data_IF_707384098143
#
_entry.id   IF_707384098143
#
_cell.length_a   1.000
_cell.length_b   1.000
_cell.length_c   1.000
_cell.angle_alpha   90.00
_cell.angle_beta   90.00
_cell.angle_gamma   90.00
#
_symmetry.space_group_name_H-M   'P 1'
#
loop_
_entity.id
_entity.type
_entity.pdbx_description
1 polymer ?
#
# COMPACT_ATOMS: atom_id res chain seq x y z
N UNK A 1 -16.16 -4.80 22.64
CA UNK A 1 -14.50 -5.24 22.10
C UNK A 1 -13.63 -3.71 22.19
N UNK A 2 -13.40 -2.60 22.20
CA UNK A 2 -13.02 -1.30 21.92
C UNK A 2 -11.98 -1.59 23.56
N UNK A 3 -12.26 -1.82 24.64
CA UNK A 3 -11.68 -1.94 26.00
C UNK A 3 -10.77 -3.09 25.48
N UNK A 4 -11.05 -4.36 25.41
CA UNK A 4 -10.06 -5.44 25.04
C UNK A 4 -8.80 -5.02 24.30
N UNK A 5 -9.05 -4.71 22.82
CA UNK A 5 -8.08 -4.28 21.77
C UNK A 5 -7.46 -2.85 22.77
N UNK A 6 -7.89 -1.86 23.35
CA UNK A 6 -6.89 -0.70 24.10
C UNK A 6 -5.86 -1.74 25.58
N UNK A 7 -6.85 -2.74 25.93
CA UNK A 7 -5.91 -3.48 27.02
C UNK A 7 -4.89 -4.33 26.63
N UNK A 8 -5.09 -5.19 25.29
CA UNK A 8 -4.22 -5.68 24.59
C UNK A 8 -2.94 -4.56 24.01
N UNK A 9 -3.15 -3.63 23.39
CA UNK A 9 -2.15 -2.67 23.07
C UNK A 9 -1.65 -2.11 23.99
N UNK A 10 -1.77 -2.20 25.26
CA UNK A 10 -1.19 -1.78 26.39
C UNK A 10 -0.10 -2.54 26.75
N UNK A 11 -0.55 -3.97 27.25
CA UNK A 11 -0.05 -4.59 27.42
C UNK A 11 0.96 -5.65 26.45
N UNK A 12 1.38 -5.45 25.11
CA UNK A 12 2.07 -5.27 23.99
C UNK A 12 3.09 -3.81 24.69
N UNK A 13 2.46 -2.86 24.24
CA UNK A 13 3.59 -1.67 24.36
C UNK A 13 4.50 -1.82 25.87
N UNK A 14 3.83 -2.06 26.66
CA UNK A 14 4.45 -2.26 28.24
C UNK A 14 5.42 -3.76 28.28
N UNK A 15 5.40 -4.92 27.28
CA UNK A 15 6.02 -5.80 26.96
C UNK A 15 7.54 -5.16 26.42
N UNK A 16 8.72 -5.66 27.94
CA UNK A 16 10.05 -5.41 27.35
C UNK A 16 10.45 -6.84 25.94
N UNK A 17 9.97 -7.67 26.12
CA UNK A 17 9.99 -8.58 24.50
C UNK A 17 9.69 -7.88 23.19
N UNK A 18 8.70 -7.35 23.56
CA UNK A 18 7.59 -6.89 22.09
C UNK A 18 8.29 -5.46 21.98
N UNK A 19 8.65 -4.72 22.61
CA UNK A 19 9.95 -3.44 22.36
C UNK A 19 10.91 -3.71 21.93
N UNK A 20 11.41 -4.87 22.54
CA UNK A 20 12.93 -5.29 21.70
C UNK A 20 13.25 -5.88 20.68
N UNK A 21 11.64 -6.75 20.50
CA UNK A 21 11.62 -7.11 18.62
C UNK A 21 11.02 -6.10 17.91
N UNK A 22 10.49 -4.95 18.07
CA UNK A 22 9.69 -3.89 17.33
C UNK A 22 11.49 -3.04 17.18
N UNK A 23 11.98 -2.97 18.06
CA UNK A 23 13.89 -2.05 18.17
C UNK A 23 14.29 -2.65 16.60
N UNK A 24 14.79 -4.57 16.71
CA UNK A 24 15.21 -5.08 16.14
C UNK A 24 14.93 -4.89 14.44
N UNK A 25 13.34 -4.97 14.49
CA UNK A 25 12.72 -4.83 12.99
C UNK A 25 12.96 -3.23 12.49
N UNK A 26 13.11 -2.65 13.35
CA UNK A 26 13.03 -1.17 12.71
C UNK A 26 13.95 -1.25 11.35
N UNK A 27 13.70 -0.94 10.49
CA UNK A 27 14.44 -1.08 9.16
C UNK A 27 15.81 -0.11 9.22
N UNK A 28 16.80 0.02 8.53
CA UNK A 28 17.57 0.89 8.30
C UNK A 28 17.98 1.88 7.63
N UNK A 29 17.77 3.00 8.15
CA UNK A 29 17.57 4.18 7.42
C UNK A 29 17.96 4.27 6.10
N UNK A 30 17.41 3.49 5.45
CA UNK A 30 18.59 4.30 3.71
C UNK A 30 17.18 4.89 2.93
N UNK A 31 18.02 5.12 1.69
CA UNK A 31 17.99 6.24 0.65
C UNK A 31 16.80 4.76 -0.19
N UNK A 32 17.21 3.45 -0.35
CA UNK A 32 16.43 2.93 -1.20
C UNK A 32 15.35 2.12 -0.05
N UNK A 33 14.96 2.53 1.23
CA UNK A 33 13.87 1.99 2.17
C UNK A 33 12.63 3.11 1.70
N UNK A 34 13.33 4.34 1.97
CA UNK A 34 12.48 5.61 1.29
C UNK A 34 12.24 5.24 0.01
N UNK A 35 13.18 5.26 -0.84
CA UNK A 35 12.50 5.33 -2.65
C UNK A 35 10.97 3.93 -2.50
N UNK A 36 11.74 2.46 -1.79
CA UNK A 36 10.63 1.52 -2.01
C UNK A 36 9.64 1.84 -1.50
N UNK A 37 9.41 2.42 -0.21
CA UNK A 37 7.79 3.17 0.21
C UNK A 37 7.14 3.82 -0.61
N UNK A 38 8.20 5.04 -1.39
CA UNK A 38 7.34 6.29 -2.07
C UNK A 38 7.02 5.72 -3.45
N UNK A 39 7.39 4.88 -4.44
CA UNK A 39 7.39 4.32 -5.45
C UNK A 39 6.37 2.82 -5.19
N UNK A 40 6.31 2.15 -4.38
CA UNK A 40 5.98 0.75 -4.57
C UNK A 40 4.17 0.99 -3.93
N UNK A 41 3.92 2.18 -2.12
CA UNK A 41 2.99 2.55 -2.07
C UNK A 41 2.63 3.44 -1.66
N UNK A 42 3.14 4.72 -2.32
CA UNK A 42 2.59 6.05 -2.44
C UNK A 42 2.52 6.92 -3.59
N UNK A 43 3.45 6.32 -4.65
CA UNK A 43 3.22 6.65 -5.66
C UNK A 43 1.84 6.04 -6.97
N UNK A 44 1.48 4.45 -6.38
CA UNK A 44 0.49 3.94 -7.19
C UNK A 44 -0.69 4.67 -6.93
N UNK A 45 -1.04 4.71 -5.21
CA UNK A 45 -2.22 4.92 -4.40
C UNK A 45 -2.31 6.84 -5.47
N UNK A 46 -1.46 7.65 -5.59
CA UNK A 46 -1.40 8.83 -6.16
C UNK A 46 -2.05 8.88 -7.32
N UNK A 47 -1.46 7.69 -8.07
CA UNK A 47 -1.46 7.55 -9.89
C UNK A 47 -3.52 6.97 -9.34
N UNK A 48 -3.82 6.24 -8.73
CA UNK A 48 -4.88 5.54 -8.11
C UNK A 48 -6.05 6.33 -8.34
N UNK A 49 -5.74 7.83 -7.17
CA UNK A 49 -6.41 8.92 -6.61
C UNK A 49 -6.67 10.11 -8.32
N UNK A 50 -6.25 9.93 -8.39
CA UNK A 50 -6.12 11.42 -9.68
C UNK A 50 -6.71 10.72 -11.09
N UNK A 51 -5.79 9.96 -11.62
CA UNK A 51 -6.13 9.07 -12.93
C UNK A 51 -6.73 7.40 -12.92
N UNK A 52 -7.15 6.84 -11.50
CA UNK A 52 -7.52 5.36 -11.65
C UNK A 52 -8.56 5.01 -12.52
N UNK A 53 -9.83 6.28 -12.42
CA UNK A 53 -10.90 6.01 -13.54
C UNK A 53 -10.59 6.35 -14.84
N UNK A 54 -9.74 7.27 -15.80
CA UNK A 54 -9.33 7.31 -16.69
C UNK A 54 -8.63 5.90 -17.23
N UNK A 55 -7.75 5.54 -16.22
CA UNK A 55 -7.17 4.37 -16.41
C UNK A 55 -7.87 3.33 -16.59
N UNK A 56 -8.80 2.96 -15.58
CA UNK A 56 -9.95 1.78 -15.71
C UNK A 56 -11.04 2.16 -16.84
N UNK A 57 -11.17 3.23 -17.24
CA UNK A 57 -11.90 2.93 -18.70
C UNK A 57 -11.50 3.09 -19.71
N UNK A 58 -9.84 3.27 -20.08
CA UNK A 58 -9.37 3.21 -20.75
C UNK A 58 -8.79 1.74 -21.12
N UNK A 59 -8.55 0.76 -20.29
CA UNK A 59 -8.52 -0.73 -20.14
C UNK A 59 -9.78 -1.64 -20.54
N UNK A 60 -10.84 -0.98 -19.77
CA UNK A 60 -12.13 -1.67 -20.05
C UNK A 60 -12.44 -1.49 -21.57
N UNK A 61 -12.20 -0.12 -22.30
CA UNK A 61 -12.31 -0.03 -23.81
C UNK A 61 -11.61 -0.66 -24.51
N UNK A 62 -10.00 -0.93 -24.30
CA UNK A 62 -8.99 -1.92 -24.53
C UNK A 62 -9.89 -3.37 -24.85
N UNK A 63 -9.95 -3.81 -23.52
CA UNK A 63 -10.83 -5.47 -22.80
C UNK A 63 -11.11 -6.16 -24.58
N UNK A 64 -12.13 -5.72 -25.59
CA UNK A 64 -12.53 -6.14 -26.50
C UNK A 64 -11.37 -6.67 -27.76
N UNK A 65 -10.66 -5.65 -27.90
CA UNK A 65 -9.38 -5.52 -28.43
C UNK A 65 -8.17 -6.43 -28.56
N UNK A 66 -7.60 -6.88 -27.53
CA UNK A 66 -6.71 -7.36 -26.93
C UNK A 66 -6.61 -9.06 -28.01
N UNK A 67 -5.11 -8.79 -28.30
CA UNK A 67 -5.05 -9.63 -29.40
C UNK A 67 -4.74 -11.22 -28.92
N UNK A 68 -4.07 -11.13 -27.51
CA UNK A 68 -3.53 -12.29 -26.86
C UNK A 68 -4.16 -12.39 -25.54
N UNK A 69 -4.18 -13.06 -24.91
CA UNK A 69 -4.18 -13.76 -23.26
C UNK A 69 -3.58 -12.72 -22.40
N UNK A 70 -2.44 -12.75 -22.64
CA UNK A 70 -1.12 -11.56 -22.17
C UNK A 70 -1.73 -10.40 -21.98
N UNK A 71 -2.17 -9.70 -22.95
CA UNK A 71 -2.90 -8.35 -23.12
C UNK A 71 -4.05 -8.35 -22.67
N UNK A 72 -5.11 -9.39 -22.59
CA UNK A 72 -6.16 -9.31 -21.93
C UNK A 72 -5.73 -8.77 -20.25
N UNK A 73 -4.74 -10.17 -19.64
CA UNK A 73 -5.04 -10.12 -18.23
C UNK A 73 -4.12 -8.90 -18.35
N UNK A 74 -3.36 -8.20 -18.89
CA UNK A 74 -2.78 -6.83 -18.53
C UNK A 74 -3.50 -5.50 -18.38
N UNK A 75 -4.79 -5.81 -19.38
CA UNK A 75 -6.07 -4.84 -19.03
C UNK A 75 -6.88 -5.22 -17.97
N UNK A 76 -7.11 -6.53 -17.83
CA UNK A 76 -7.76 -6.80 -16.45
C UNK A 76 -6.97 -6.07 -15.35
N UNK A 77 -6.27 -6.67 -15.23
CA UNK A 77 -5.18 -5.93 -14.02
C UNK A 77 -5.51 -4.22 -13.71
N UNK A 78 -5.06 -3.72 -14.58
CA UNK A 78 -5.36 -2.16 -14.66
C UNK A 78 -6.74 -2.29 -14.24
N UNK A 79 -7.74 -2.30 -14.70
CA UNK A 79 -9.41 -2.19 -14.06
C UNK A 79 -9.56 -2.71 -12.80
N UNK A 80 -8.45 -4.01 -12.43
CA UNK A 80 -8.64 -4.32 -10.97
C UNK A 80 -8.09 -3.70 -9.89
N UNK A 81 -6.59 -3.06 -10.39
CA UNK A 81 -6.39 -2.18 -9.64
C UNK A 81 -6.30 -0.40 -9.66
N UNK A 82 -7.07 0.07 -10.57
CA UNK A 82 -7.39 1.34 -10.72
C UNK A 82 -9.30 1.13 -10.79
N UNK A 83 -9.95 0.77 -10.88
CA UNK A 83 -11.32 0.62 -11.23
C UNK A 83 -12.32 1.20 -9.75
N UNK A 84 -11.70 1.02 -8.75
CA UNK A 84 -12.20 1.40 -7.05
C UNK A 84 -11.47 2.59 -6.90
N UNK A 85 -10.75 3.26 -7.76
CA UNK A 85 -9.52 4.80 -7.11
C UNK A 85 -8.68 4.30 -6.18
N UNK A 86 -7.71 5.11 -5.61
CA UNK A 86 -6.99 4.92 -4.81
C UNK A 86 -7.65 4.60 -3.35
N UNK A 87 -6.61 3.84 -2.47
CA UNK A 87 -7.20 3.41 -1.29
C UNK A 87 -6.57 4.47 -0.33
N UNK A 88 -7.30 4.79 0.70
CA UNK A 88 -6.64 5.81 1.70
C UNK A 88 -6.23 4.97 2.69
N UNK A 89 -6.72 3.82 2.90
CA UNK A 89 -5.75 2.59 3.81
C UNK A 89 -4.41 2.31 3.67
N UNK A 90 -4.12 1.89 2.51
CA UNK A 90 -3.46 1.49 2.03
C UNK A 90 -1.81 2.93 1.46
N UNK A 91 -2.70 3.82 1.84
CA UNK A 91 -1.72 5.62 1.84
C UNK A 91 -1.33 5.46 2.80
N UNK A 92 -2.54 5.37 4.09
CA UNK A 92 -2.24 5.60 5.80
C UNK A 92 -0.96 4.80 6.29
N UNK A 93 -0.51 3.44 5.41
CA UNK A 93 0.01 2.21 5.34
C UNK A 93 1.70 2.49 4.97
N UNK A 94 1.79 3.37 4.01
CA UNK A 94 2.70 3.89 3.33
C UNK A 94 3.33 4.76 4.35
N UNK A 95 2.23 5.97 4.71
CA UNK A 95 2.84 6.63 5.46
C UNK A 95 3.61 6.47 6.88
N UNK A 96 2.32 5.56 7.37
CA UNK A 96 3.07 4.77 8.50
C UNK A 96 4.43 4.13 8.54
N UNK A 97 4.59 3.74 7.30
CA UNK A 97 6.09 2.99 7.01
C UNK A 97 7.14 3.94 7.32
N UNK A 98 7.15 4.83 6.25
CA UNK A 98 7.99 6.24 6.55
C UNK A 98 8.20 6.90 8.28
N UNK A 99 7.00 6.93 8.34
CA UNK A 99 7.69 7.41 9.75
C UNK A 99 7.89 6.59 10.66
N UNK A 100 7.55 5.12 10.56
CA UNK A 100 8.51 4.11 11.37
C UNK A 100 9.78 4.07 10.95
N UNK A 101 10.38 4.45 9.44
CA UNK A 101 11.71 4.58 9.06
C UNK A 101 12.25 5.25 9.59
N UNK A 102 11.93 6.36 9.58
CA UNK A 102 12.82 7.68 10.02
C UNK A 102 12.73 8.19 11.74
N UNK A 103 11.36 7.71 12.20
CA UNK A 103 11.60 8.08 13.71
C UNK A 103 11.26 6.80 14.97
#
# INVERSE_FOLDING_TARGET
>A
MKEKLKAKARAVAQNPAARNALCSMKPEKSLWGFLGVAVFLILPEIVAFIWGGEIAAYAKAQLPHAASSVERQYYDLLVMLFGEGGSWVNLAIGIALLVWLFF
#
